data_IF_992950468685
#
_entry.id   IF_992950468685
#
_cell.length_a   1.000
_cell.length_b   1.000
_cell.length_c   1.000
_cell.angle_alpha   90.00
_cell.angle_beta   90.00
_cell.angle_gamma   90.00
#
_symmetry.space_group_name_H-M   'P 1'
#
loop_
_entity.id
_entity.type
_entity.pdbx_description
1 polymer ?
#
# COMPACT_ATOMS: atom_id res chain seq x y z
N UNK A 1 -16.48 1.01 -8.02
CA UNK A 1 -17.14 -0.10 -7.38
C UNK A 1 -17.45 -0.45 -5.70
N UNK A 2 -18.12 -1.13 -5.05
CA UNK A 2 -18.07 -1.07 -4.08
C UNK A 2 -16.81 -2.14 -3.34
N UNK A 3 -15.61 -2.15 -2.78
CA UNK A 3 -14.92 -3.26 -2.30
C UNK A 3 -15.07 -3.90 -1.04
N UNK A 4 -14.78 -5.15 -0.99
CA UNK A 4 -14.54 -5.75 0.02
C UNK A 4 -14.07 -5.20 1.09
N UNK A 5 -14.31 -4.85 2.34
CA UNK A 5 -14.06 -4.36 3.76
C UNK A 5 -13.43 -5.68 4.72
N UNK A 6 -12.55 -5.38 5.52
CA UNK A 6 -11.93 -5.70 6.95
C UNK A 6 -12.23 -5.07 8.04
N UNK A 7 -13.00 -5.18 9.17
CA UNK A 7 -12.75 -4.37 10.11
C UNK A 7 -12.24 -4.48 11.35
N UNK A 8 -11.53 -3.39 12.12
CA UNK A 8 -11.28 -4.30 13.55
C UNK A 8 -11.75 -2.76 14.46
N UNK A 9 -11.79 -3.04 15.79
CA UNK A 9 -12.35 -2.11 16.67
C UNK A 9 -13.47 -1.62 16.59
N UNK A 10 -13.77 -0.54 17.18
CA UNK A 10 -15.01 -0.07 17.05
C UNK A 10 -15.43 1.84 17.00
N UNK A 11 -16.03 2.36 17.44
CA UNK A 11 -15.67 4.06 17.72
C UNK A 11 -16.02 4.84 16.20
N UNK A 12 -15.43 6.14 16.55
CA UNK A 12 -16.18 7.16 15.42
C UNK A 12 -14.48 7.52 14.71
N UNK A 13 -13.68 6.95 15.33
CA UNK A 13 -11.90 7.24 14.86
C UNK A 13 -11.36 6.71 13.78
N UNK A 14 -12.00 6.39 12.57
CA UNK A 14 -11.65 5.63 11.48
C UNK A 14 -10.29 5.79 10.66
N UNK A 15 -9.87 4.67 11.05
CA UNK A 15 -8.03 4.61 9.96
C UNK A 15 -8.90 3.46 8.66
N UNK A 16 -8.02 4.17 7.43
CA UNK A 16 -8.13 3.18 6.27
C UNK A 16 -7.24 3.13 6.06
N UNK A 17 -7.30 1.44 5.71
CA UNK A 17 -5.58 0.91 5.59
C UNK A 17 -6.33 0.25 3.87
N UNK A 18 -4.61 0.47 2.71
CA UNK A 18 -4.96 0.51 1.72
C UNK A 18 -3.60 -0.80 1.33
N UNK A 19 -3.80 -1.79 1.15
CA UNK A 19 -2.73 -2.71 0.69
C UNK A 19 -1.59 -2.44 -0.83
N UNK A 20 -0.83 -2.70 -0.71
CA UNK A 20 0.08 -2.91 -2.22
C UNK A 20 -0.54 -3.99 -3.04
N UNK A 21 -0.10 -3.72 -4.75
CA UNK A 21 -0.06 -5.04 -5.78
C UNK A 21 -0.11 -6.33 -5.15
N UNK A 22 -0.42 -7.18 -5.71
CA UNK A 22 -0.83 -8.73 -5.17
C UNK A 22 -0.90 -9.06 -3.82
N UNK A 23 -1.65 -7.77 -3.20
CA UNK A 23 -1.90 -8.35 -1.92
C UNK A 23 -3.25 -8.30 -1.57
N UNK A 24 -3.86 -8.51 -0.16
CA UNK A 24 -4.94 -7.78 0.19
C UNK A 24 -5.19 -7.58 1.76
N UNK A 25 -6.51 -7.23 1.98
CA UNK A 25 -6.74 -6.75 3.50
C UNK A 25 -5.99 -7.24 4.83
N UNK A 26 -5.80 -8.85 4.36
CA UNK A 26 -5.24 -9.56 5.44
C UNK A 26 -3.78 -9.28 5.93
N UNK A 27 -2.69 -8.45 4.96
CA UNK A 27 -1.81 -8.09 4.92
C UNK A 27 -1.60 -7.19 6.66
N UNK A 28 -2.71 -6.15 6.82
CA UNK A 28 -3.05 -5.72 7.69
C UNK A 28 -2.77 -6.29 9.60
N UNK A 29 -3.03 -7.99 9.32
CA UNK A 29 -3.25 -8.69 10.65
C UNK A 29 -2.74 -8.38 11.78
N UNK A 30 -1.41 -7.16 11.97
CA UNK A 30 -0.71 -6.97 13.27
C UNK A 30 -1.05 -5.52 13.07
N UNK A 31 -1.09 -4.58 11.69
CA UNK A 31 -1.03 -3.30 12.22
C UNK A 31 -2.66 -2.91 12.73
N UNK A 32 -3.35 -3.58 11.91
CA UNK A 32 -5.15 -2.85 11.92
C UNK A 32 -5.13 -3.41 13.53
N UNK A 33 -5.15 -4.19 14.30
CA UNK A 33 -5.63 -5.10 15.74
C UNK A 33 -5.02 -3.64 16.44
N UNK A 34 -2.98 -3.19 16.35
CA UNK A 34 -2.54 -2.53 16.67
C UNK A 34 -3.06 -1.24 16.80
N UNK A 35 -4.05 -0.46 16.20
CA UNK A 35 -4.33 0.53 16.11
C UNK A 35 -5.87 0.75 16.38
N UNK A 36 -6.85 -0.36 16.23
CA UNK A 36 -7.94 -0.82 17.52
C UNK A 36 -7.74 -0.57 18.85
N UNK A 37 -6.43 -1.71 19.40
CA UNK A 37 -6.13 -1.18 20.86
C UNK A 37 -5.67 0.29 20.96
N UNK A 38 -5.20 1.36 20.08
CA UNK A 38 -5.74 2.84 20.32
C UNK A 38 -6.48 3.20 19.87
N UNK A 39 -7.85 3.18 19.95
CA UNK A 39 -9.11 3.36 19.79
C UNK A 39 -9.40 3.82 18.42
N UNK A 40 -9.04 3.25 16.95
CA UNK A 40 -9.50 3.20 15.81
C UNK A 40 -10.30 1.93 15.86
N UNK A 41 -11.19 2.57 15.01
CA UNK A 41 -11.99 1.65 14.13
C UNK A 41 -11.37 1.74 12.39
N UNK A 42 -11.18 0.64 12.66
CA UNK A 42 -9.94 0.23 11.29
C UNK A 42 -10.49 -0.25 10.03
N UNK A 43 -10.78 0.14 9.14
CA UNK A 43 -11.39 -0.27 7.91
C UNK A 43 -10.14 -0.82 7.12
N UNK A 44 -10.01 -2.03 6.44
CA UNK A 44 -8.86 -2.11 5.30
C UNK A 44 -9.40 -2.86 4.21
N UNK A 45 -9.21 -2.31 3.30
CA UNK A 45 -9.84 -2.52 1.55
C UNK A 45 -9.34 -3.67 1.21
N UNK A 46 -10.01 -4.42 -0.08
CA UNK A 46 -8.94 -5.38 -0.75
C UNK A 46 -9.44 -4.45 -2.20
N UNK A 47 -8.81 -3.96 -3.01
CA UNK A 47 -8.97 -3.09 -4.04
C UNK A 47 -9.05 -3.80 -5.19
N UNK A 48 -9.75 -3.20 -5.82
CA UNK A 48 -10.42 -3.64 -7.48
C UNK A 48 -9.66 -5.01 -7.72
N UNK A 49 -9.93 -6.00 -8.38
CA UNK A 49 -9.21 -7.47 -8.83
C UNK A 49 -7.98 -7.74 -7.16
N UNK A 50 -8.33 -7.71 -6.63
CA UNK A 50 -7.60 -8.23 -5.10
C UNK A 50 -8.28 -8.74 -3.97
N UNK A 51 -7.77 -9.54 -3.39
CA UNK A 51 -8.92 -10.57 -2.26
C UNK A 51 -10.03 -10.69 -2.77
N UNK A 52 -10.81 -10.26 -1.89
CA UNK A 52 -12.28 -10.89 -1.85
C UNK A 52 -12.93 -9.54 -2.86
N UNK A 53 -12.31 -8.68 -3.64
CA UNK A 53 -13.28 -7.78 -4.05
C UNK A 53 -13.64 -8.10 -5.41
N UNK A 54 -14.92 -7.13 -6.30
CA UNK A 54 -14.82 -7.75 -7.45
C UNK A 54 -13.65 -7.63 -8.57
N UNK A 55 -13.46 -8.70 -9.85
CA UNK A 55 -12.61 -8.80 -10.70
C UNK A 55 -13.35 -7.16 -11.62
N UNK A 56 -12.32 -6.29 -12.37
CA UNK A 56 -13.25 -5.17 -13.29
C UNK A 56 -12.50 -5.49 -14.76
N UNK A 57 -13.57 -5.42 -15.38
CA UNK A 57 -13.07 -4.76 -16.89
C UNK A 57 -11.88 -3.54 -17.59
N UNK A 58 -11.52 -2.89 -16.00
CA UNK A 58 -10.99 -1.95 -16.12
C UNK A 58 -9.76 -1.20 -15.09
N UNK A 59 -8.55 -1.26 -15.25
CA UNK A 59 -7.86 -0.93 -14.26
C UNK A 59 -7.05 0.02 -14.23
N UNK A 60 -7.42 1.33 -13.70
CA UNK A 60 -6.59 2.26 -13.02
C UNK A 60 -6.27 2.85 -12.21
N UNK A 61 -5.43 3.93 -11.68
CA UNK A 61 -5.19 4.25 -9.71
C UNK A 61 -6.19 5.07 -9.65
N UNK A 62 -6.87 5.96 -10.37
CA UNK A 62 -7.85 6.63 -10.58
C UNK A 62 -8.93 6.00 -10.18
N UNK A 63 -9.37 5.35 -10.85
CA UNK A 63 -10.49 4.29 -10.60
C UNK A 63 -10.75 3.24 -9.24
N UNK A 64 -9.12 3.04 -9.18
CA UNK A 64 -9.26 2.70 -7.73
C UNK A 64 -9.28 3.24 -6.84
N UNK A 65 -8.60 4.79 -6.67
CA UNK A 65 -9.12 5.80 -5.93
C UNK A 65 -10.29 5.63 -5.46
N UNK A 66 -10.88 6.27 -6.43
CA UNK A 66 -12.32 6.51 -6.43
C UNK A 66 -13.58 4.99 -5.82
N UNK A 67 -12.92 3.71 -5.92
CA UNK A 67 -13.53 2.67 -5.36
C UNK A 67 -13.51 2.84 -3.74
N UNK A 68 -12.23 3.36 -3.41
CA UNK A 68 -11.82 3.78 -1.69
C UNK A 68 -12.69 4.89 -1.46
N UNK A 69 -12.97 5.52 -1.96
CA UNK A 69 -14.12 7.01 -1.66
C UNK A 69 -15.25 6.45 -1.75
N UNK A 70 -15.59 5.54 -2.68
CA UNK A 70 -16.96 4.84 -2.28
C UNK A 70 -17.30 3.71 -1.22
N UNK A 71 -16.42 3.15 -1.17
CA UNK A 71 -16.23 1.80 0.13
C UNK A 71 -16.21 2.20 1.39
N UNK A 72 -15.44 3.32 1.92
CA UNK A 72 -14.65 3.64 3.36
C UNK A 72 -15.89 4.54 4.15
N UNK A 73 -15.62 4.71 5.15
CA UNK A 73 -16.07 6.15 5.69
C UNK A 73 -15.38 7.60 5.44
N UNK A 74 -15.76 8.46 4.92
CA UNK A 74 -15.95 10.02 4.88
C UNK A 74 -15.39 10.19 5.71
N UNK A 75 -14.14 11.00 5.55
CA UNK A 75 -12.99 11.77 6.50
C UNK A 75 -12.92 10.94 7.89
N UNK A 76 -12.21 10.26 7.29
CA UNK A 76 -11.39 9.47 8.52
C UNK A 76 -10.17 10.16 9.24
N UNK A 77 -10.01 9.46 10.19
CA UNK A 77 -8.49 10.31 10.88
C UNK A 77 -7.15 9.87 10.37
N UNK A 78 -7.24 8.76 9.87
CA UNK A 78 -6.09 8.18 9.32
C UNK A 78 -6.23 7.16 7.90
N UNK A 79 -5.50 7.46 6.75
CA UNK A 79 -5.38 7.08 5.50
C UNK A 79 -4.06 6.35 5.69
N UNK A 80 -3.87 5.04 5.42
CA UNK A 80 -2.58 4.69 5.51
C UNK A 80 -2.72 3.49 4.28
N UNK A 81 -1.73 3.49 3.31
CA UNK A 81 -1.59 3.32 1.82
C UNK A 81 -0.18 2.55 1.88
N UNK A 82 0.13 1.22 1.59
CA UNK A 82 1.32 0.76 0.73
C UNK A 82 1.58 0.71 -0.24
N UNK A 83 2.71 1.07 -0.88
CA UNK A 83 2.78 0.44 -2.10
C UNK A 83 1.89 0.88 -3.60
N UNK A 84 1.20 0.37 -4.19
CA UNK A 84 -0.08 0.66 -5.29
C UNK A 84 -1.15 1.89 -4.28
N UNK A 85 -1.25 1.12 -2.95
CA UNK A 85 -1.88 1.38 -2.21
C UNK A 85 -2.32 2.34 -1.57
N UNK A 86 -0.51 3.24 -1.32
CA UNK A 86 -0.05 4.39 -1.20
C UNK A 86 0.05 5.82 -2.12
N UNK A 87 -0.34 5.15 -3.34
CA UNK A 87 -0.48 5.96 -5.07
C UNK A 87 -2.27 6.17 -4.88
N UNK A 88 -2.69 4.96 -4.64
CA UNK A 88 -4.10 5.24 -5.07
C UNK A 88 -4.83 5.94 -3.66
N UNK A 89 -4.34 5.82 -2.58
CA UNK A 89 -4.83 6.40 -1.28
C UNK A 89 -4.24 8.27 -1.80
N UNK A 90 -3.09 8.20 -2.28
CA UNK A 90 -2.79 9.85 -2.48
C UNK A 90 -3.46 10.29 -3.30
N UNK A 91 -4.07 9.53 -4.49
CA UNK A 91 -5.63 10.32 -5.08
C UNK A 91 -6.63 10.31 -4.88
N UNK A 92 -7.11 9.84 -3.62
CA UNK A 92 -8.12 9.28 -2.90
C UNK A 92 -8.29 10.32 -1.46
N UNK A 93 -7.19 10.75 -0.92
CA UNK A 93 -7.05 12.10 -0.17
C UNK A 93 -8.05 13.43 -0.31
N UNK A 94 -8.11 13.70 -1.17
CA UNK A 94 -8.53 14.97 -1.58
C UNK A 94 -10.17 14.67 -1.49
N UNK A 95 -10.47 13.40 -1.85
CA UNK A 95 -12.16 13.64 -1.98
C UNK A 95 -12.67 12.99 -0.44
N UNK A 96 -11.43 12.20 0.78
CA UNK A 96 -11.60 11.48 1.85
C UNK A 96 -11.56 12.64 2.92
N UNK A 97 -10.96 13.56 2.23
CA UNK A 97 -10.33 15.06 4.02
C UNK A 97 -9.84 14.19 4.40
N UNK A 98 -9.46 13.18 4.87
CA UNK A 98 -8.55 12.49 6.26
C UNK A 98 -7.66 13.32 7.11
N UNK A 99 -7.91 13.81 8.48
CA UNK A 99 -7.25 14.43 8.89
C UNK A 99 -5.30 14.20 8.75
N UNK A 100 -5.14 12.76 8.52
CA UNK A 100 -3.71 12.63 7.80
C UNK A 100 -3.92 11.62 7.30
N UNK A 101 -2.20 11.50 6.58
CA UNK A 101 -2.32 10.23 5.62
C UNK A 101 -0.86 9.70 5.87
N UNK A 102 -0.51 8.40 5.80
CA UNK A 102 0.91 7.71 5.33
C UNK A 102 0.65 6.67 4.48
N UNK A 103 2.01 6.91 3.65
CA UNK A 103 2.26 6.21 2.45
C UNK A 103 3.24 5.59 2.76
N UNK A 104 3.43 4.26 2.54
CA UNK A 104 4.64 3.48 2.91
C UNK A 104 5.21 2.70 1.86
N UNK A 105 5.99 3.28 1.65
CA UNK A 105 7.33 3.04 0.44
C UNK A 105 6.52 3.14 -1.33
N UNK A 106 5.58 4.10 -1.40
CA UNK A 106 4.43 4.28 -1.93
C UNK A 106 5.06 4.12 -3.27
N UNK A 107 4.25 3.76 -4.72
CA UNK A 107 4.59 3.69 -6.14
C UNK A 107 4.26 5.03 -6.88
N UNK A 108 5.42 5.89 -6.00
CA UNK A 108 5.26 6.92 -6.67
C UNK A 108 6.23 7.66 -7.74
N UNK A 109 7.34 6.44 -8.41
CA UNK A 109 7.80 6.17 -9.46
C UNK A 109 7.91 4.90 -9.77
N UNK A 110 7.62 5.16 -11.38
CA UNK A 110 8.06 4.08 -12.25
C UNK A 110 9.35 3.95 -12.07
N UNK A 111 10.11 2.50 -11.26
CA UNK A 111 11.64 2.32 -11.36
C UNK A 111 11.72 2.03 -13.31
N UNK A 112 12.91 3.31 -13.38
CA UNK A 112 13.37 3.46 -14.85
C UNK A 112 13.81 1.86 -15.49
N UNK A 113 12.67 1.23 -15.93
CA UNK A 113 12.73 0.11 -16.35
C UNK A 113 12.93 0.55 -18.07
N UNK A 114 14.03 -0.05 -18.60
CA UNK A 114 13.66 0.09 -20.41
C UNK A 114 12.97 -0.75 -20.74
N UNK A 115 12.32 -0.02 -22.42
CA UNK A 115 10.85 -0.50 -22.63
C UNK A 115 11.37 -2.60 -23.09
N UNK A 116 12.29 -2.87 -23.22
CA UNK A 116 12.61 -4.22 -23.09
C UNK A 116 11.87 -5.11 -21.22
N UNK A 117 12.65 -4.31 -20.89
CA UNK A 117 12.35 -4.98 -19.02
C UNK A 117 10.72 -4.66 -19.05
N UNK A 118 10.01 -3.56 -19.34
CA UNK A 118 8.40 -3.35 -19.56
C UNK A 118 7.65 -4.16 -20.11
N UNK A 119 8.47 -4.82 -21.24
CA UNK A 119 7.79 -5.64 -21.91
C UNK A 119 7.55 -7.54 -21.25
N UNK A 120 8.60 -7.91 -20.30
CA UNK A 120 9.04 -8.32 -19.70
C UNK A 120 8.20 -8.79 -18.40
N UNK A 121 8.32 -7.36 -17.86
CA UNK A 121 7.18 -7.35 -16.38
C UNK A 121 6.22 -8.20 -16.29
N UNK A 122 5.02 -8.22 -17.14
CA UNK A 122 3.79 -8.96 -16.89
C UNK A 122 4.20 -10.61 -17.27
N UNK A 123 4.89 -11.01 -17.20
CA UNK A 123 5.49 -12.31 -17.09
C UNK A 123 6.47 -12.48 -15.90
N UNK A 124 7.16 -12.04 -15.78
CA UNK A 124 7.90 -12.30 -14.21
C UNK A 124 6.48 -11.45 -13.27
N UNK A 125 5.73 -10.58 -13.18
CA UNK A 125 4.82 -10.88 -12.55
C UNK A 125 3.84 -11.73 -11.95
N UNK A 126 3.69 -12.85 -13.43
CA UNK A 126 3.08 -14.37 -13.02
C UNK A 126 3.75 -14.79 -12.58
N UNK A 127 5.04 -14.96 -12.66
CA UNK A 127 5.74 -16.00 -12.38
C UNK A 127 6.41 -15.57 -10.56
N UNK A 128 6.00 -14.25 -10.00
CA UNK A 128 5.97 -14.11 -8.62
C UNK A 128 4.74 -14.52 -8.23
N UNK A 129 3.31 -14.54 -8.87
CA UNK A 129 2.04 -15.09 -8.54
C UNK A 129 2.03 -16.69 -8.33
N UNK A 130 3.11 -17.57 -8.79
CA UNK A 130 3.22 -18.70 -8.84
C UNK A 130 4.49 -19.19 -7.96
N UNK A 131 4.74 -18.55 -6.79
CA UNK A 131 5.92 -19.04 -5.97
C UNK A 131 5.30 -20.08 -4.99
N UNK A 132 6.37 -20.88 -4.38
CA UNK A 132 5.83 -21.55 -3.21
C UNK A 132 6.00 -20.88 -2.05
N UNK A 133 5.43 -21.08 -0.85
CA UNK A 133 5.67 -20.56 0.22
C UNK A 133 6.92 -20.78 1.06
N UNK A 134 7.57 -21.59 0.65
CA UNK A 134 8.98 -21.91 1.12
C UNK A 134 10.18 -20.96 -0.22
N UNK A 135 9.78 -20.27 -1.32
CA UNK A 135 10.63 -19.32 -1.77
C UNK A 135 10.51 -17.56 -1.21
N UNK A 136 9.17 -17.90 -1.12
CA UNK A 136 8.61 -16.41 -0.68
C UNK A 136 9.47 -16.29 1.01
N UNK A 137 9.24 -17.72 1.63
CA UNK A 137 9.46 -17.51 2.78
C UNK A 137 11.07 -17.42 3.03
N UNK A 138 12.27 -17.81 2.29
CA UNK A 138 13.59 -17.50 1.59
C UNK A 138 14.17 -16.61 1.57
N UNK A 139 13.17 -15.58 0.43
CA UNK A 139 13.53 -14.14 0.40
C UNK A 139 13.04 -13.08 0.96
N UNK A 140 11.98 -13.53 2.20
CA UNK A 140 11.62 -12.77 3.35
C UNK A 140 11.96 -13.00 4.60
N UNK A 141 13.10 -13.50 4.78
CA UNK A 141 13.31 -14.42 6.36
C UNK A 141 12.50 -13.73 7.62
N UNK A 142 12.56 -12.71 7.82
CA UNK A 142 11.70 -12.65 8.97
C UNK A 142 10.15 -12.26 8.84
N UNK A 143 9.57 -12.58 7.87
CA UNK A 143 7.96 -12.69 7.72
C UNK A 143 7.64 -13.73 8.38
N UNK A 144 6.69 -13.78 9.46
CA UNK A 144 6.21 -14.35 10.36
C UNK A 144 5.77 -15.67 9.47
N UNK A 145 5.12 -16.83 9.07
CA UNK A 145 4.72 -17.55 8.70
C UNK A 145 3.31 -17.48 7.81
N UNK A 146 2.67 -16.95 8.81
CA UNK A 146 1.34 -16.29 8.69
C UNK A 146 1.37 -15.20 7.51
N UNK A 147 2.61 -14.82 7.65
CA UNK A 147 2.14 -13.47 6.59
C UNK A 147 2.62 -14.37 5.23
N UNK A 148 3.36 -15.35 5.15
CA UNK A 148 3.74 -15.79 3.83
C UNK A 148 2.42 -16.76 3.56
N UNK A 149 1.53 -17.54 4.54
CA UNK A 149 0.65 -18.41 4.12
C UNK A 149 -0.51 -16.80 3.39
N UNK A 150 -0.62 -16.03 3.82
CA UNK A 150 -1.72 -15.12 3.36
C UNK A 150 -1.05 -14.48 1.99
N UNK A 151 0.16 -14.34 1.81
CA UNK A 151 1.36 -13.81 0.53
C UNK A 151 0.88 -14.69 -0.71
N UNK A 152 0.83 -15.90 -0.39
CA UNK A 152 0.50 -17.05 -1.38
C UNK A 152 -1.01 -16.81 -2.04
N UNK A 153 -1.73 -16.85 -1.11
CA UNK A 153 -2.92 -17.06 -0.98
C UNK A 153 -3.78 -15.61 -1.65
N UNK A 154 -2.97 -14.50 -2.00
CA UNK A 154 -3.32 -13.13 -2.09
C UNK A 154 -2.94 -13.26 -3.76
N UNK A 155 -1.42 -14.41 -3.61
CA UNK A 155 -1.27 -13.98 -4.95
C UNK A 155 -2.19 -14.77 -5.91
N UNK A 156 -3.18 -15.67 -5.38
CA UNK A 156 -4.37 -16.54 -6.24
C UNK A 156 -5.46 -16.00 -6.51
N UNK A 157 -5.64 -15.02 -5.70
CA UNK A 157 -7.04 -14.15 -5.77
C UNK A 157 -7.25 -12.84 -6.59
N UNK A 158 -5.64 -12.65 -6.99
CA UNK A 158 -5.29 -11.52 -7.81
C UNK A 158 -5.31 -11.56 -9.12
N UNK A 159 -5.79 -10.47 -9.37
CA UNK A 159 -6.11 -10.61 -11.09
C UNK A 159 -5.17 -9.76 -11.86
N UNK A 160 -4.59 -10.67 -12.96
CA UNK A 160 -3.13 -9.99 -13.83
C UNK A 160 -3.75 -8.99 -14.44
N UNK A 161 -5.02 -9.02 -14.93
CA UNK A 161 -5.13 -8.12 -15.85
C UNK A 161 -4.83 -6.32 -14.89
N UNK A 162 -4.67 -6.33 -13.95
CA UNK A 162 -4.35 -5.15 -12.83
C UNK A 162 -3.00 -4.79 -12.67
N UNK A 163 -2.09 -5.63 -13.49
CA UNK A 163 -0.77 -5.51 -13.73
C UNK A 163 -0.44 -4.13 -14.67
N UNK A 164 -0.57 -3.75 -15.37
CA UNK A 164 -0.07 -2.70 -15.89
C UNK A 164 -0.65 -1.39 -15.41
N UNK A 165 -1.36 -0.88 -14.67
CA UNK A 165 -1.32 -0.21 -13.14
C UNK A 165 -0.04 0.24 -12.95
N UNK A 166 0.67 -0.74 -11.99
CA UNK A 166 2.15 -0.01 -11.46
C UNK A 166 3.56 -0.61 -12.64
N UNK A 167 3.11 -0.34 -13.97
CA UNK A 167 3.69 -0.48 -15.01
C UNK A 167 3.80 0.90 -15.84
N UNK A 168 3.13 1.58 -15.63
CA UNK A 168 2.77 2.86 -16.29
C UNK A 168 3.52 3.95 -15.56
N UNK A 169 4.45 4.45 -16.04
CA UNK A 169 5.55 6.25 -15.29
C UNK A 169 4.23 6.99 -15.33
N UNK A 170 2.89 6.91 -16.49
CA UNK A 170 2.21 8.36 -16.59
C UNK A 170 1.11 8.32 -15.60
N UNK A 171 0.91 6.98 -14.32
CA UNK A 171 0.40 7.00 -13.27
C UNK A 171 1.24 6.86 -11.95
N UNK A 172 2.32 6.32 -12.32
CA UNK A 172 3.38 5.93 -10.84
C UNK A 172 3.66 7.72 -10.61
N UNK A 173 3.83 8.38 -9.93
CA UNK A 173 4.06 9.54 -9.70
C UNK A 173 3.57 10.20 -8.27
N UNK A 174 4.78 11.03 -7.69
CA UNK A 174 4.13 11.79 -6.49
C UNK A 174 2.90 12.73 -6.63
N UNK A 175 2.48 13.08 -5.81
CA UNK A 175 0.87 14.33 -5.53
C UNK A 175 2.15 15.57 -5.87
N UNK A 176 1.77 16.06 -6.58
CA UNK A 176 2.68 17.46 -6.63
C UNK A 176 2.28 18.55 -5.96
N UNK A 177 1.14 18.30 -4.94
CA UNK A 177 0.96 19.37 -3.67
C UNK A 177 0.70 17.74 -2.70
N UNK A 178 0.92 18.49 -1.52
CA UNK A 178 0.19 17.66 -0.02
C UNK A 178 -0.85 18.20 0.13
N UNK A 179 -2.25 17.57 -0.15
CA UNK A 179 -3.44 17.93 0.36
C UNK A 179 -4.00 18.17 1.88
N UNK A 180 -2.91 16.75 2.44
CA UNK A 180 -3.40 16.66 4.36
C UNK A 180 -1.73 16.63 4.28
N UNK A 181 -1.77 17.13 5.86
CA UNK A 181 -0.44 16.52 6.38
C UNK A 181 -0.19 15.00 6.18
N UNK A 182 1.24 14.89 6.08
CA UNK A 182 1.22 13.79 5.31
C UNK A 182 2.79 13.21 5.48
N UNK A 183 2.97 11.83 5.96
CA UNK A 183 3.82 10.96 6.60
C UNK A 183 4.20 9.87 5.01
N UNK A 184 6.00 10.34 4.77
CA UNK A 184 6.21 9.24 3.46
C UNK A 184 7.22 8.61 4.72
N UNK A 185 6.81 7.01 4.58
CA UNK A 185 7.47 5.87 5.34
C UNK A 185 8.37 5.14 4.40
N UNK A 186 9.94 4.77 4.44
CA UNK A 186 10.36 4.27 3.33
C UNK A 186 11.28 3.36 3.81
N UNK A 187 11.04 2.01 2.84
CA UNK A 187 12.37 1.17 3.04
C UNK A 187 13.99 1.96 3.03
N UNK A 188 14.41 0.98 3.73
CA UNK A 188 15.76 1.08 3.84
C UNK A 188 16.51 1.54 2.25
N UNK A 189 16.04 0.36 0.73
CA UNK A 189 16.69 0.80 -0.25
C UNK A 189 15.43 0.99 -1.35
N UNK A 190 14.98 1.86 -0.80
CA UNK A 190 13.30 1.97 -1.73
C UNK A 190 13.50 2.22 -3.42
N UNK A 191 13.18 1.67 -3.82
CA UNK A 191 13.57 1.27 -5.47
C UNK A 191 12.51 2.35 -5.72
N UNK A 192 10.72 2.50 -5.26
CA UNK A 192 10.30 3.25 -5.44
C UNK A 192 10.20 4.74 -5.79
N UNK A 193 10.83 5.07 -4.67
CA UNK A 193 10.90 6.72 -3.87
C UNK A 193 12.44 7.12 -3.80
N UNK A 194 13.07 7.36 -4.64
CA UNK A 194 14.76 7.23 -4.85
C UNK A 194 15.12 8.83 -3.70
N UNK A 195 16.69 8.83 -3.52
CA UNK A 195 17.13 9.65 -2.82
C UNK A 195 16.69 11.50 -3.09
N UNK A 196 16.44 11.31 -4.25
CA UNK A 196 16.07 12.87 -5.19
C UNK A 196 14.74 12.95 -4.96
N UNK A 197 13.66 12.19 -4.87
CA UNK A 197 12.08 12.29 -5.00
C UNK A 197 12.00 12.36 -3.28
N UNK A 198 12.72 11.65 -2.75
CA UNK A 198 12.53 11.74 -1.09
C UNK A 198 12.97 13.27 -0.41
N UNK A 199 14.39 14.28 -0.97
CA UNK A 199 14.21 15.27 -0.72
C UNK A 199 13.36 16.10 -1.12
N UNK A 200 12.54 16.11 -2.43
CA UNK A 200 12.00 16.89 -2.89
C UNK A 200 10.76 16.90 -2.27
N UNK A 201 10.13 15.66 -1.67
CA UNK A 201 8.64 15.32 -0.77
C UNK A 201 9.26 16.06 0.20
N UNK A 202 10.38 16.09 1.45
CA UNK A 202 10.44 16.88 2.20
C UNK A 202 10.63 18.05 1.92
N UNK A 203 11.12 19.00 1.13
CA UNK A 203 10.71 20.22 0.54
C UNK A 203 9.06 20.81 0.18
N UNK A 204 8.30 19.70 -0.17
CA UNK A 204 7.03 19.87 -0.65
C UNK A 204 6.68 20.12 1.17
N UNK A 205 7.06 19.36 2.18
CA UNK A 205 6.54 19.52 3.57
C UNK A 205 6.07 18.33 4.14
N UNK A 206 6.30 17.18 3.50
CA UNK A 206 6.20 15.61 3.84
C UNK A 206 7.20 15.34 5.39
N UNK A 207 6.83 14.78 6.07
CA UNK A 207 7.43 14.06 6.92
C UNK A 207 8.17 12.86 6.31
N UNK A 208 9.01 12.36 6.11
CA UNK A 208 10.01 11.34 5.28
C UNK A 208 10.83 10.87 6.18
N UNK A 209 9.99 9.46 6.72
CA UNK A 209 11.19 8.42 7.82
C UNK A 209 11.80 7.28 6.81
N UNK A 210 12.67 6.89 7.52
CA UNK A 210 12.86 5.84 6.82
C UNK A 210 13.32 4.85 7.79
N UNK A 211 12.81 3.19 7.43
CA UNK A 211 12.99 2.34 8.63
C UNK A 211 13.93 1.16 7.77
N UNK A 212 15.03 1.80 8.94
CA UNK A 212 16.54 0.87 8.65
C UNK A 212 16.50 -0.62 8.40
N UNK A 213 16.99 -1.34 7.97
CA UNK A 213 17.05 -2.21 7.19
C UNK A 213 16.21 -2.94 7.23
N UNK A 214 14.74 -2.50 7.02
CA UNK A 214 13.33 -3.01 6.32
C UNK A 214 13.81 -2.79 4.41
N UNK A 215 12.85 -3.87 4.40
CA UNK A 215 12.45 -4.25 2.52
C UNK A 215 11.55 -3.40 2.50
N UNK A 216 10.57 -3.79 1.36
CA UNK A 216 9.43 -2.63 0.85
C UNK A 216 8.37 -2.78 1.81
N UNK A 217 8.54 -4.33 2.31
CA UNK A 217 7.16 -4.93 2.45
C UNK A 217 7.32 -4.17 4.23
N UNK A 218 7.74 -2.94 4.57
CA UNK A 218 7.89 -2.18 5.71
C UNK A 218 7.70 -3.14 6.96
N UNK A 219 5.68 -3.25 7.50
CA UNK A 219 5.30 -3.75 8.18
C UNK A 219 4.99 -5.25 8.47
N UNK A 220 6.01 -6.08 7.26
CA UNK A 220 6.14 -7.26 7.97
C UNK A 220 7.46 -7.67 8.11
N UNK A 221 8.35 -6.98 7.69
CA UNK A 221 9.86 -7.05 7.57
C UNK A 221 10.23 -6.71 9.33
N UNK A 222 9.49 -5.57 9.24
CA UNK A 222 10.17 -5.04 10.61
C UNK A 222 9.05 -4.19 11.33
N UNK A 223 7.94 -4.88 12.01
CA UNK A 223 6.50 -4.51 12.48
C UNK A 223 7.04 -3.56 13.71
N UNK A 224 8.13 -3.54 14.52
CA UNK A 224 8.13 -2.87 15.68
C UNK A 224 8.84 -1.33 15.31
N UNK A 225 9.91 -1.44 14.57
CA UNK A 225 10.28 -0.17 13.30
C UNK A 225 9.31 0.43 13.17
N UNK A 226 8.40 -0.24 12.32
CA UNK A 226 7.13 0.12 11.40
C UNK A 226 6.30 1.10 12.51
N UNK A 227 5.79 0.05 13.55
CA UNK A 227 5.19 1.05 14.50
C UNK A 227 5.83 2.62 14.93
N UNK A 228 6.42 2.01 15.63
CA UNK A 228 8.02 3.36 15.99
C UNK A 228 7.67 4.66 14.92
N UNK A 229 7.91 4.07 13.45
CA UNK A 229 7.92 4.96 12.86
C UNK A 229 6.52 5.55 12.87
N UNK A 230 5.35 5.43 13.08
CA UNK A 230 4.33 5.81 13.31
C UNK A 230 3.87 7.06 14.30
N UNK A 231 4.77 6.78 14.79
CA UNK A 231 4.95 7.66 16.80
C UNK A 231 4.90 9.40 16.31
N UNK A 232 3.41 9.92 16.88
CA UNK A 232 3.11 11.03 16.24
C UNK A 232 2.09 11.69 15.45
N UNK A 233 1.50 10.03 14.57
CA UNK A 233 1.11 10.20 13.47
C UNK A 233 -0.36 9.48 13.92
N UNK A 234 -0.20 8.44 15.00
CA UNK A 234 -1.53 7.41 15.58
C UNK A 234 -1.76 7.94 17.36
#
# INVERSE_FOLDING_TARGET
MQLFTREWGEGDRHAVLVHGVMSDSRTWRRVAPALADRGYHVVAVDLRGHGHSPRASEYTAELMAQDIVESVPARPELVIGHSLGGLTASLAVEHLQPKRAVYIDPAFSCPAAGWFQRLLAPAFLRTLARQSAAAIARRNPRWHPADVAIEVESFRAFDPAAIPVVLSPSTMRAPVTMAVPSLVMLADNSFLVKPELAERLKEDGYDVRVVAGSGHVINRDDHDGFMKALEGWI
#
